data_IF_297480064981
#
_entry.id   IF_297480064981
#
_cell.length_a   1.000
_cell.length_b   1.000
_cell.length_c   1.000
_cell.angle_alpha   90.00
_cell.angle_beta   90.00
_cell.angle_gamma   90.00
#
_symmetry.space_group_name_H-M   'P 1'
#
loop_
_entity.id
_entity.type
_entity.pdbx_description
1 polymer ?
#
# COMPACT_ATOMS: atom_id res chain seq x y z
N UNK A 1 11.59 -70.18 -23.20
CA UNK A 1 12.33 -68.64 -24.05
C UNK A 1 10.78 -67.90 -24.14
N UNK A 2 10.10 -66.90 -23.61
CA UNK A 2 10.67 -65.55 -23.58
C UNK A 2 10.23 -64.60 -22.28
N UNK A 3 11.30 -63.59 -21.81
CA UNK A 3 11.39 -63.31 -20.60
C UNK A 3 10.42 -62.01 -20.52
N UNK A 4 10.01 -62.16 -19.37
CA UNK A 4 9.21 -60.54 -18.64
C UNK A 4 10.38 -59.87 -18.52
N UNK A 5 10.07 -58.82 -19.08
CA UNK A 5 10.73 -57.81 -18.94
C UNK A 5 10.81 -56.96 -17.63
N UNK A 6 11.22 -56.61 -15.77
CA UNK A 6 11.39 -55.65 -15.04
C UNK A 6 11.66 -54.16 -15.95
N UNK A 7 10.00 -53.42 -15.41
CA UNK A 7 10.07 -51.92 -15.44
C UNK A 7 10.91 -51.34 -14.39
N UNK A 8 11.95 -50.73 -14.81
CA UNK A 8 12.79 -49.51 -13.55
C UNK A 8 12.23 -48.85 -13.36
N UNK A 9 11.54 -48.35 -11.90
CA UNK A 9 11.66 -47.28 -11.21
C UNK A 9 12.49 -46.41 -10.97
N UNK A 10 12.54 -45.21 -11.37
CA UNK A 10 13.22 -44.34 -10.74
C UNK A 10 12.93 -43.70 -9.42
N UNK A 11 14.21 -43.45 -8.58
CA UNK A 11 13.69 -43.03 -7.63
C UNK A 11 12.99 -41.56 -7.30
N UNK A 12 12.12 -40.84 -6.78
CA UNK A 12 11.59 -39.38 -6.84
C UNK A 12 12.28 -39.02 -5.76
N UNK A 13 13.28 -38.40 -6.64
CA UNK A 13 13.50 -37.38 -5.60
C UNK A 13 12.72 -35.98 -4.94
N UNK A 14 12.61 -36.20 -4.06
CA UNK A 14 11.71 -35.03 -3.07
C UNK A 14 12.25 -34.45 -2.90
N UNK A 15 12.28 -33.09 -3.94
CA UNK A 15 12.78 -31.86 -3.31
C UNK A 15 12.27 -31.59 -1.90
N UNK A 16 13.05 -30.89 -1.07
CA UNK A 16 12.60 -30.81 0.23
C UNK A 16 11.40 -29.88 -0.04
N UNK A 17 10.43 -29.92 0.58
CA UNK A 17 8.75 -29.62 0.69
C UNK A 17 9.12 -28.62 1.88
N UNK A 18 8.63 -27.11 1.80
CA UNK A 18 9.64 -25.91 2.89
C UNK A 18 8.60 -26.98 3.63
N UNK A 19 8.85 -26.01 5.19
CA UNK A 19 8.40 -26.58 6.28
C UNK A 19 6.99 -25.73 6.34
N UNK A 20 5.99 -26.21 7.59
CA UNK A 20 5.21 -25.43 7.74
C UNK A 20 5.44 -23.94 7.99
N UNK A 21 6.35 -23.53 8.83
CA UNK A 21 7.09 -22.22 9.38
C UNK A 21 7.60 -21.53 8.20
N UNK A 22 8.03 -22.00 7.10
CA UNK A 22 8.69 -21.53 5.71
C UNK A 22 8.37 -20.86 4.93
N UNK A 23 6.60 -21.97 5.10
CA UNK A 23 5.48 -21.64 3.78
C UNK A 23 4.76 -20.11 4.52
N UNK A 24 4.80 -20.51 6.01
CA UNK A 24 3.72 -19.61 6.88
C UNK A 24 4.91 -17.51 6.58
N UNK A 25 5.85 -18.21 6.79
CA UNK A 25 6.88 -16.94 6.77
C UNK A 25 6.87 -16.80 5.02
N UNK A 26 6.46 -17.24 4.40
CA UNK A 26 6.80 -17.07 2.72
C UNK A 26 5.62 -16.14 2.87
N UNK A 27 4.26 -16.37 3.58
CA UNK A 27 3.28 -16.06 3.02
C UNK A 27 2.68 -14.52 3.56
N UNK A 28 3.45 -14.48 5.16
CA UNK A 28 3.58 -13.42 5.40
C UNK A 28 4.06 -12.59 4.93
N UNK A 29 5.43 -12.82 4.40
CA UNK A 29 6.36 -11.80 3.40
C UNK A 29 5.63 -11.24 1.99
N UNK A 30 4.52 -12.76 1.54
CA UNK A 30 4.08 -12.18 0.54
C UNK A 30 2.56 -11.09 0.63
N UNK A 31 2.11 -11.38 1.28
CA UNK A 31 1.39 -10.09 2.36
C UNK A 31 1.89 -8.70 2.33
N UNK A 32 2.86 -8.72 3.22
CA UNK A 32 3.49 -7.27 3.26
C UNK A 32 4.08 -6.45 2.41
N UNK A 33 4.75 -7.42 1.01
CA UNK A 33 5.21 -6.83 0.14
C UNK A 33 3.57 -6.12 -1.05
N UNK A 34 2.90 -7.25 -0.49
CA UNK A 34 1.20 -6.59 -0.82
C UNK A 34 0.92 -5.64 -0.60
N UNK A 35 0.81 -5.64 0.51
CA UNK A 35 0.09 -4.33 1.43
C UNK A 35 0.84 -3.02 1.17
N UNK A 36 2.67 -2.87 0.97
CA UNK A 36 3.61 -2.60 0.40
C UNK A 36 3.00 -1.74 -0.66
N UNK A 37 2.92 -2.65 -1.71
CA UNK A 37 2.76 -2.22 -3.01
C UNK A 37 1.44 -1.31 -3.18
N UNK A 38 0.50 -1.80 -2.27
CA UNK A 38 -0.90 -0.55 -2.07
C UNK A 38 -0.57 0.64 -1.64
N UNK A 39 0.40 0.30 -0.39
CA UNK A 39 0.53 1.17 0.51
C UNK A 39 1.35 2.55 -0.71
N UNK A 40 2.24 2.09 -1.10
CA UNK A 40 2.57 2.96 -2.04
C UNK A 40 2.18 3.05 -3.44
N UNK A 41 1.45 2.73 -4.10
CA UNK A 41 0.39 3.02 -5.66
C UNK A 41 -0.96 4.03 -4.92
N UNK A 42 -1.24 4.10 -3.62
CA UNK A 42 -2.21 4.91 -3.04
C UNK A 42 -1.50 6.44 -2.48
N UNK A 43 -0.37 6.54 -2.29
CA UNK A 43 0.27 7.31 -1.81
C UNK A 43 0.91 8.13 -2.92
N UNK A 44 1.35 7.59 -4.04
CA UNK A 44 1.77 8.00 -5.09
C UNK A 44 0.22 8.72 -5.91
N UNK A 45 -1.09 8.08 -5.87
CA UNK A 45 -2.35 8.62 -6.48
C UNK A 45 -2.68 9.65 -5.78
N UNK A 46 -2.32 10.16 -4.20
CA UNK A 46 -2.56 10.93 -3.75
C UNK A 46 -1.77 12.21 -4.03
N UNK A 47 -0.05 12.10 -4.05
CA UNK A 47 0.77 13.01 -5.07
C UNK A 47 0.70 13.18 -6.38
N UNK A 48 0.03 12.82 -6.76
CA UNK A 48 -0.74 12.99 -8.28
C UNK A 48 -1.71 13.95 -8.20
N UNK A 49 -2.85 13.72 -6.90
CA UNK A 49 -3.76 14.83 -6.49
C UNK A 49 -3.30 16.07 -6.17
N UNK A 50 -1.98 16.37 -5.94
CA UNK A 50 -1.54 17.58 -4.66
C UNK A 50 -1.25 18.18 -5.88
N UNK A 51 -0.32 17.23 -7.06
CA UNK A 51 -0.30 17.97 -8.59
C UNK A 51 -0.94 19.12 -8.85
N UNK A 52 -2.37 18.20 -9.22
CA UNK A 52 -3.74 18.88 -9.42
C UNK A 52 -3.76 20.30 -9.44
N UNK A 53 -3.46 20.06 -7.88
CA UNK A 53 -4.33 21.32 -7.05
C UNK A 53 -3.97 23.07 -7.68
N UNK A 54 -4.32 23.74 -7.38
CA UNK A 54 -3.77 25.49 -6.88
C UNK A 54 -2.59 25.52 -6.57
N UNK A 55 -1.71 26.60 -7.02
CA UNK A 55 -0.11 26.94 -6.26
C UNK A 55 -0.24 26.97 -4.69
N UNK A 56 -1.28 27.83 -4.20
CA UNK A 56 -1.74 27.95 -2.97
C UNK A 56 -2.18 26.49 -1.75
N UNK A 57 -2.95 26.01 -2.61
CA UNK A 57 -3.72 24.44 -1.70
C UNK A 57 -2.30 23.08 -1.88
N UNK A 58 -1.96 23.52 -2.77
CA UNK A 58 -0.33 22.69 -3.46
C UNK A 58 0.52 22.72 -2.31
N UNK A 59 1.06 24.12 -1.91
CA UNK A 59 1.73 24.02 -1.61
C UNK A 59 1.54 23.47 -0.24
N UNK A 60 0.49 24.40 0.72
CA UNK A 60 0.41 23.34 1.99
C UNK A 60 0.05 21.83 1.97
N UNK A 61 -0.39 21.13 0.67
CA UNK A 61 -1.10 19.53 0.79
C UNK A 61 0.04 18.95 0.84
N UNK A 62 1.61 19.68 0.17
CA UNK A 62 2.57 18.72 0.05
C UNK A 62 3.41 19.22 1.27
N UNK A 63 3.43 20.25 2.04
CA UNK A 63 3.59 20.69 3.60
C UNK A 63 3.11 19.80 4.29
N UNK A 64 2.01 19.53 4.31
CA UNK A 64 0.91 18.79 5.50
C UNK A 64 1.70 17.44 4.97
N UNK A 65 1.96 16.72 3.63
CA UNK A 65 2.19 15.51 3.47
C UNK A 65 3.36 14.76 4.13
N UNK A 66 4.31 15.89 4.02
CA UNK A 66 5.87 15.74 4.39
C UNK A 66 6.09 15.23 6.11
N UNK A 67 4.85 16.27 6.82
CA UNK A 67 4.50 16.60 8.24
C UNK A 67 4.21 15.22 8.78
N UNK A 68 3.21 14.82 8.57
CA UNK A 68 2.41 13.75 8.55
C UNK A 68 3.38 12.32 8.37
N UNK A 69 3.80 12.08 7.36
CA UNK A 69 4.62 11.18 7.14
C UNK A 69 6.09 11.26 8.19
N UNK A 70 6.28 12.10 7.97
CA UNK A 70 7.78 12.77 9.16
C UNK A 70 6.84 12.31 10.75
N UNK A 71 6.11 12.99 10.91
CA UNK A 71 5.77 12.50 12.18
C UNK A 71 4.20 11.19 12.68
N UNK A 72 4.33 10.61 11.88
CA UNK A 72 3.32 9.59 11.81
C UNK A 72 3.32 8.63 10.66
N UNK A 73 4.66 7.51 10.46
CA UNK A 73 4.46 7.01 9.51
C UNK A 73 3.93 5.70 9.53
N UNK A 74 3.22 5.39 10.35
CA UNK A 74 2.09 4.08 10.53
C UNK A 74 0.77 4.71 9.70
N UNK A 75 0.76 5.66 9.41
CA UNK A 75 -0.46 6.28 8.71
C UNK A 75 -0.39 6.28 7.26
N UNK A 76 -1.08 5.34 6.59
CA UNK A 76 -1.45 5.32 5.03
C UNK A 76 -2.14 6.65 4.25
N UNK A 77 -1.10 7.24 3.63
CA UNK A 77 -1.49 7.85 2.53
C UNK A 77 -2.48 7.35 1.74
N UNK A 78 -3.43 7.95 1.05
CA UNK A 78 -4.82 7.46 -0.05
C UNK A 78 -5.11 8.98 -0.33
N UNK A 79 -6.07 8.42 -1.21
CA UNK A 79 -6.86 9.31 -2.07
C UNK A 79 -8.21 9.18 -1.14
N UNK A 80 -8.95 10.36 -0.46
CA UNK A 80 -10.27 10.04 -0.10
C UNK A 80 -11.09 11.02 -0.84
N UNK A 81 -12.24 10.54 -1.45
CA UNK A 81 -13.21 11.72 -1.92
C UNK A 81 -12.69 12.69 -2.83
N UNK A 82 -11.48 12.12 -3.53
CA UNK A 82 -10.54 12.87 -4.34
C UNK A 82 -9.77 14.29 -3.45
N UNK A 83 -9.44 13.82 -2.81
CA UNK A 83 -8.58 14.27 -1.79
C UNK A 83 -7.53 13.87 -0.98
N UNK A 84 -6.38 14.40 -0.38
CA UNK A 84 -5.48 13.79 0.11
C UNK A 84 -5.56 13.39 1.56
N UNK A 85 -5.77 12.29 1.97
CA UNK A 85 -6.09 12.01 3.11
C UNK A 85 -5.23 10.68 3.89
N UNK A 86 -4.79 10.68 5.34
CA UNK A 86 -4.49 9.42 6.10
C UNK A 86 -5.02 8.43 6.52
N UNK A 87 -4.85 7.07 6.86
CA UNK A 87 -5.64 6.35 7.58
C UNK A 87 -4.78 5.81 8.31
N UNK A 88 -5.62 5.44 9.54
CA UNK A 88 -4.74 4.68 10.35
C UNK A 88 -5.67 3.22 10.48
N UNK A 89 -5.09 1.70 10.11
CA UNK A 89 -6.16 0.48 9.92
C UNK A 89 -7.27 0.73 9.15
N UNK A 90 -7.00 0.96 8.18
CA UNK A 90 -8.38 1.55 7.02
C UNK A 90 -9.15 2.85 7.26
N UNK A 91 -9.17 3.47 8.23
CA UNK A 91 -9.86 4.13 8.90
C UNK A 91 -9.52 5.94 8.67
N UNK A 92 -9.89 6.49 7.54
CA UNK A 92 -9.25 8.33 7.74
C UNK A 92 -9.38 8.76 9.21
N UNK A 93 -7.60 9.30 9.48
CA UNK A 93 -8.16 9.91 11.00
C UNK A 93 -7.86 11.59 10.32
N UNK A 94 -7.05 11.79 9.33
CA UNK A 94 -6.72 13.09 8.81
C UNK A 94 -6.87 13.44 7.14
N UNK A 95 -7.40 14.34 7.04
CA UNK A 95 -8.01 14.46 5.36
C UNK A 95 -7.43 15.94 5.02
N UNK A 96 -7.65 16.28 4.20
CA UNK A 96 -7.29 17.56 3.80
C UNK A 96 -8.15 18.58 2.14
N UNK A 97 -8.77 19.06 2.44
CA UNK A 97 -10.06 19.57 1.91
C UNK A 97 -9.32 20.99 1.02
N UNK A 98 -8.76 20.96 -0.05
CA UNK A 98 -8.29 22.34 -0.97
C UNK A 98 -9.59 23.33 -1.00
N UNK A 99 -9.12 24.45 -0.93
CA UNK A 99 -10.37 25.43 -1.26
C UNK A 99 -10.82 25.77 -2.39
N UNK A 100 -9.97 25.69 -3.33
CA UNK A 100 -10.94 25.74 -4.94
C UNK A 100 -11.71 24.81 -5.00
N UNK A 101 -12.04 23.54 -4.59
CA UNK A 101 -12.45 22.27 -4.87
C UNK A 101 -14.05 22.48 -3.82
N UNK A 102 -14.18 23.32 -3.03
CA UNK A 102 -15.24 23.58 -2.13
C UNK A 102 -15.94 24.78 -1.92
N UNK A 103 -14.95 25.40 -2.89
CA UNK A 103 -15.23 27.17 -2.78
C UNK A 103 -15.32 28.16 -1.14
N UNK A 104 -14.30 27.79 -0.67
CA UNK A 104 -14.05 28.08 0.62
C UNK A 104 -12.89 29.21 0.66
N UNK A 105 -12.84 30.26 1.35
CA UNK A 105 -11.77 31.22 1.81
C UNK A 105 -10.35 30.52 2.06
N UNK A 106 -10.51 29.67 2.70
CA UNK A 106 -9.58 28.69 3.22
C UNK A 106 -9.79 27.40 2.80
N UNK A 107 -8.49 26.84 2.84
CA UNK A 107 -8.43 24.82 3.01
C UNK A 107 -8.16 24.33 4.50
N UNK A 108 -9.11 23.69 4.70
CA UNK A 108 -9.39 23.06 5.94
C UNK A 108 -8.37 21.30 6.20
N UNK A 109 -7.46 21.53 7.17
CA UNK A 109 -7.29 20.20 7.33
C UNK A 109 -8.35 19.44 8.66
N UNK A 110 -9.05 18.78 8.18
CA UNK A 110 -10.15 17.81 9.27
C UNK A 110 -9.52 16.43 9.85
N UNK A 111 -9.82 16.41 11.19
CA UNK A 111 -9.62 14.64 11.60
C UNK A 111 -10.97 14.49 12.32
N UNK A 112 -10.81 12.72 12.46
CA UNK A 112 -12.19 12.13 12.63
C UNK A 112 -11.13 11.21 13.83
#
# INVERSE_FOLDING_TARGET
>A
MVAKKPGSERPNVTSPSFSAAERAAMRARAKELKAQASKEGDERELIAKIAEMQPSSRAMAERLHRIIHSAAPDLSARTWYGMPAYAKNGQVVCFFQPAEKFGTRYSTIGFS
#
